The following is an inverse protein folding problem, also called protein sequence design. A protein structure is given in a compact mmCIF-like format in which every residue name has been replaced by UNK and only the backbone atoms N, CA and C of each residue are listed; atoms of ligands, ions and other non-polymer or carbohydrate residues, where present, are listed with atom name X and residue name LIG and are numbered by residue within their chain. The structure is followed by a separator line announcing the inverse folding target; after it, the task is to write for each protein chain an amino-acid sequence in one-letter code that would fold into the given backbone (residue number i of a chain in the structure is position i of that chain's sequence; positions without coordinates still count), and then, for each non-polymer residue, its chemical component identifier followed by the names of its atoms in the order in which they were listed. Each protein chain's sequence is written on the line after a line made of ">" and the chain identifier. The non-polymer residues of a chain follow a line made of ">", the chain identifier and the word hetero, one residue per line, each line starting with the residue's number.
data_IF_183385882971
#
_entry.id   IF_183385882971
#
_cell.length_a   1.000
_cell.length_b   1.000
_cell.length_c   1.000
_cell.angle_alpha   90.00
_cell.angle_beta   90.00
_cell.angle_gamma   90.00
#
_symmetry.space_group_name_H-M   'P 1'
#
loop_
_entity.id
_entity.type
_entity.pdbx_description
1 polymer ?
#
# COMPACT_ATOMS: atom_id res chain seq x y z
N UNK A 1 66.01 -42.82 -45.90
CA UNK A 1 65.28 -43.36 -44.85
C UNK A 1 64.74 -41.72 -44.47
N UNK A 2 63.72 -41.19 -44.41
CA UNK A 2 62.34 -42.02 -43.98
C UNK A 2 61.69 -41.30 -42.99
N UNK A 3 60.18 -40.51 -43.18
CA UNK A 3 59.37 -40.25 -41.90
C UNK A 3 59.12 -38.66 -42.70
N UNK A 4 58.27 -38.27 -43.52
CA UNK A 4 56.61 -38.46 -43.53
C UNK A 4 55.78 -37.38 -42.39
N UNK A 5 54.85 -36.59 -43.21
CA UNK A 5 53.51 -36.44 -42.74
C UNK A 5 53.44 -35.49 -41.75
N UNK A 6 52.61 -34.49 -41.46
CA UNK A 6 51.30 -34.12 -42.42
C UNK A 6 50.64 -32.94 -42.35
N UNK A 7 50.77 -32.16 -43.59
CA UNK A 7 49.83 -31.28 -43.64
C UNK A 7 48.36 -31.13 -43.74
N UNK A 8 47.79 -30.96 -42.35
CA UNK A 8 46.28 -30.47 -41.94
C UNK A 8 45.72 -29.30 -42.49
N UNK A 9 44.95 -29.19 -43.83
CA UNK A 9 44.64 -28.42 -43.93
C UNK A 9 43.61 -27.18 -43.28
N UNK A 10 43.55 -26.39 -43.45
CA UNK A 10 42.36 -25.20 -43.40
C UNK A 10 41.40 -25.47 -44.08
N UNK A 11 40.26 -25.91 -43.37
CA UNK A 11 38.79 -26.45 -44.11
C UNK A 11 38.12 -25.48 -43.74
N UNK A 12 37.53 -24.38 -44.47
CA UNK A 12 36.33 -23.78 -44.28
C UNK A 12 34.91 -24.02 -43.69
N UNK A 13 34.25 -23.56 -42.67
CA UNK A 13 33.16 -23.84 -42.26
C UNK A 13 31.99 -22.61 -42.37
N UNK A 14 31.83 -22.36 -43.83
CA UNK A 14 30.87 -21.32 -44.15
C UNK A 14 29.45 -22.15 -44.07
N UNK A 15 28.21 -21.76 -43.33
CA UNK A 15 26.69 -21.45 -43.89
C UNK A 15 26.17 -22.92 -42.95
N UNK A 16 25.05 -22.05 -42.14
CA UNK A 16 24.30 -22.72 -41.69
C UNK A 16 23.24 -22.46 -40.33
N UNK A 17 22.60 -21.80 -40.32
CA UNK A 17 21.82 -21.05 -39.30
C UNK A 17 21.99 -20.15 -38.67
N UNK A 18 21.79 -18.95 -39.28
CA UNK A 18 21.44 -17.35 -38.74
C UNK A 18 19.96 -17.76 -38.35
N UNK A 19 19.69 -17.98 -37.12
CA UNK A 19 17.77 -17.44 -36.40
C UNK A 19 17.99 -16.16 -36.79
N UNK A 20 16.91 -15.52 -37.52
CA UNK A 20 16.56 -14.68 -37.90
C UNK A 20 15.56 -14.79 -36.91
N UNK A 21 15.83 -13.37 -35.61
CA UNK A 21 15.22 -13.03 -34.83
C UNK A 21 14.93 -11.26 -34.70
N UNK A 22 14.29 -11.23 -36.27
CA UNK A 22 13.32 -9.87 -36.27
C UNK A 22 12.31 -10.35 -36.90
N UNK A 23 11.44 -9.20 -36.89
CA UNK A 23 10.19 -9.48 -37.67
C UNK A 23 8.90 -10.23 -37.22
N UNK A 24 8.02 -10.40 -36.25
CA UNK A 24 6.89 -10.92 -36.39
C UNK A 24 5.87 -10.27 -35.40
N UNK A 25 6.60 -9.03 -34.50
CA UNK A 25 5.88 -8.74 -32.99
C UNK A 25 5.17 -7.59 -33.64
N UNK A 26 4.37 -7.31 -34.74
CA UNK A 26 3.97 -5.87 -34.87
C UNK A 26 2.65 -5.85 -36.12
N UNK A 27 2.08 -7.40 -35.67
CA UNK A 27 0.29 -7.26 -36.35
C UNK A 27 -0.61 -6.80 -35.29
N UNK A 28 -1.44 -5.49 -35.44
CA UNK A 28 -2.10 -5.47 -34.53
C UNK A 28 -3.25 -6.70 -35.17
N UNK A 29 -3.83 -6.59 -33.48
CA UNK A 29 -5.03 -7.92 -33.39
C UNK A 29 -6.15 -7.26 -33.74
N UNK A 30 -6.78 -7.81 -35.01
CA UNK A 30 -8.45 -7.09 -35.41
C UNK A 30 -9.32 -7.07 -34.12
N UNK A 31 -10.37 -6.22 -33.92
CA UNK A 31 -10.72 -6.03 -32.94
C UNK A 31 -12.29 -6.42 -32.66
N UNK A 32 -12.51 -7.17 -33.91
CA UNK A 32 -13.78 -7.79 -34.34
C UNK A 32 -13.63 -9.28 -34.66
N UNK A 33 -13.55 -10.16 -33.92
CA UNK A 33 -14.37 -11.69 -33.51
C UNK A 33 -13.79 -12.03 -32.26
N UNK A 34 -14.65 -12.15 -31.11
CA UNK A 34 -14.49 -13.47 -30.54
C UNK A 34 -16.17 -13.00 -29.70
N UNK A 35 -16.62 -13.85 -30.06
CA UNK A 35 -18.11 -14.01 -29.59
C UNK A 35 -17.72 -15.38 -28.37
N UNK A 36 -17.56 -15.04 -27.62
CA UNK A 36 -17.01 -16.13 -25.87
C UNK A 36 -19.16 -15.89 -25.94
N UNK A 37 -19.58 -17.24 -26.17
CA UNK A 37 -21.17 -17.64 -25.91
C UNK A 37 -20.93 -17.77 -24.17
N UNK A 38 -21.12 -16.39 -23.65
CA UNK A 38 -20.94 -16.52 -22.12
C UNK A 38 -22.23 -17.90 -21.48
N UNK A 39 -21.79 -18.85 -20.90
CA UNK A 39 -23.05 -19.33 -20.26
C UNK A 39 -24.24 -18.60 -19.01
N UNK A 40 -25.54 -18.65 -19.67
CA UNK A 40 -26.32 -18.11 -18.41
C UNK A 40 -26.58 -18.36 -17.28
N UNK A 41 -25.89 -18.44 -16.61
CA UNK A 41 -25.89 -18.55 -14.89
C UNK A 41 -27.19 -18.63 -14.63
N UNK A 42 -28.21 -18.90 -14.66
CA UNK A 42 -29.35 -18.58 -13.85
C UNK A 42 -29.16 -18.80 -12.46
N UNK A 43 -29.03 -17.49 -11.74
CA UNK A 43 -28.93 -17.84 -10.08
C UNK A 43 -30.88 -17.88 -10.04
N UNK A 44 -30.86 -19.09 -9.40
CA UNK A 44 -32.61 -19.52 -9.05
C UNK A 44 -32.31 -18.84 -7.67
N UNK A 45 -33.13 -17.80 -7.02
CA UNK A 45 -33.62 -17.23 -6.12
C UNK A 45 -33.93 -18.13 -4.98
N UNK A 46 -33.43 -18.51 -4.02
CA UNK A 46 -33.72 -18.89 -2.73
C UNK A 46 -33.13 -18.09 -1.31
N UNK A 47 -34.15 -17.29 -1.23
CA UNK A 47 -33.76 -16.01 -0.34
C UNK A 47 -33.74 -17.39 1.39
N UNK A 48 -32.33 -17.39 1.82
CA UNK A 48 -31.82 -18.22 2.92
C UNK A 48 -32.70 -17.40 3.98
N UNK A 49 -33.30 -18.16 5.01
CA UNK A 49 -33.96 -17.74 6.29
C UNK A 49 -32.79 -17.16 7.17
N UNK A 50 -32.87 -15.56 7.78
CA UNK A 50 -31.44 -15.13 8.36
C UNK A 50 -31.86 -16.33 9.56
N UNK A 51 -30.60 -16.22 10.20
CA UNK A 51 -30.14 -17.54 11.65
C UNK A 51 -30.71 -16.82 12.52
N UNK A 52 -31.77 -17.17 13.68
CA UNK A 52 -32.09 -16.57 14.60
C UNK A 52 -31.71 -15.86 15.77
N UNK A 53 -29.89 -15.54 15.52
CA UNK A 53 -29.40 -14.97 16.58
C UNK A 53 -28.91 -13.24 16.52
N UNK A 54 -29.75 -13.07 15.37
CA UNK A 54 -29.73 -11.20 15.19
C UNK A 54 -30.81 -10.87 15.28
N UNK A 55 -32.26 -10.75 15.91
CA UNK A 55 -33.49 -10.04 15.91
C UNK A 55 -33.24 -9.39 16.85
N UNK A 56 -32.72 -9.33 17.95
CA UNK A 56 -32.69 -8.51 19.24
C UNK A 56 -31.84 -7.12 19.53
N UNK A 57 -30.81 -7.46 18.28
CA UNK A 57 -30.20 -6.16 18.60
C UNK A 57 -30.49 -5.19 17.32
N UNK A 58 -31.21 -6.05 16.30
CA UNK A 58 -30.72 -5.03 15.06
C UNK A 58 -32.40 -4.15 15.63
N UNK A 59 -33.58 -4.92 15.98
CA UNK A 59 -34.92 -4.24 16.41
C UNK A 59 -34.60 -2.94 17.39
N UNK A 60 -33.49 -2.90 18.67
CA UNK A 60 -33.03 -2.38 19.18
C UNK A 60 -32.35 -0.72 18.93
N UNK A 61 -31.86 -0.78 17.89
CA UNK A 61 -31.28 0.19 17.11
C UNK A 61 -32.15 1.10 15.96
N UNK A 62 -33.42 -0.04 15.40
CA UNK A 62 -34.72 0.74 15.07
C UNK A 62 -35.44 1.33 15.50
N UNK A 63 -35.61 1.11 16.61
CA UNK A 63 -36.65 1.84 17.73
C UNK A 63 -36.63 2.58 18.03
N UNK A 64 -34.94 2.83 18.50
CA UNK A 64 -34.62 4.17 18.50
C UNK A 64 -34.73 5.49 17.36
N UNK A 65 -34.78 4.93 16.38
CA UNK A 65 -35.41 6.16 15.40
C UNK A 65 -36.74 6.55 15.09
N UNK A 66 -37.63 5.28 16.01
CA UNK A 66 -39.25 5.44 15.95
C UNK A 66 -39.48 5.87 17.79
N UNK A 67 -38.57 6.74 18.19
CA UNK A 67 -38.80 7.81 19.21
C UNK A 67 -39.27 9.07 18.19
N UNK A 68 -40.74 9.17 17.85
CA UNK A 68 -40.84 10.49 16.80
C UNK A 68 -41.02 11.38 18.28
N UNK A 69 -40.01 12.40 18.49
CA UNK A 69 -40.48 14.01 19.06
C UNK A 69 -41.87 14.31 19.14
N UNK A 70 -42.27 14.01 20.25
CA UNK A 70 -43.79 15.02 20.70
C UNK A 70 -43.16 16.17 21.28
N UNK A 71 -42.48 16.97 20.60
CA UNK A 71 -42.70 18.39 21.13
C UNK A 71 -44.02 18.65 21.11
N UNK A 72 -44.28 19.06 22.29
CA UNK A 72 -45.59 19.13 22.86
C UNK A 72 -44.70 21.30 22.86
N UNK A 73 -45.13 22.17 21.91
CA UNK A 73 -44.87 23.78 22.55
C UNK A 73 -45.12 23.86 23.74
N UNK A 74 -45.06 24.44 24.32
CA UNK A 74 -45.08 24.87 25.93
C UNK A 74 -45.59 26.26 25.77
N UNK A 75 -46.57 26.87 24.98
CA UNK A 75 -46.98 28.65 24.91
C UNK A 75 -48.07 27.99 24.51
N UNK A 76 -49.06 27.89 25.56
CA UNK A 76 -50.62 28.10 25.73
C UNK A 76 -50.72 27.95 27.62
N UNK A 77 -50.97 28.93 28.20
CA UNK A 77 -51.85 28.79 28.86
C UNK A 77 -51.08 29.72 30.69
N UNK A 78 -50.81 31.07 30.35
CA UNK A 78 -50.80 32.03 30.98
C UNK A 78 -52.02 31.49 32.14
N UNK A 79 -52.25 30.54 32.81
CA UNK A 79 -53.59 30.50 33.78
C UNK A 79 -52.98 30.85 35.40
N UNK A 80 -53.61 31.68 35.92
CA UNK A 80 -53.11 32.39 36.83
C UNK A 80 -53.75 31.44 38.03
N UNK A 81 -53.35 30.92 38.85
CA UNK A 81 -54.04 31.01 40.30
C UNK A 81 -52.80 30.33 41.21
N UNK A 82 -52.75 31.29 42.25
CA UNK A 82 -52.09 31.52 43.63
C UNK A 82 -52.46 30.03 44.60
N UNK A 83 -51.12 29.58 44.90
CA UNK A 83 -50.42 29.33 46.28
C UNK A 83 -49.91 28.28 46.42
N UNK A 84 -49.17 28.79 47.23
CA UNK A 84 -47.92 28.61 48.34
C UNK A 84 -47.91 26.48 48.59
N UNK A 85 -46.25 26.30 48.11
CA UNK A 85 -45.92 24.84 48.52
C UNK A 85 -44.56 24.89 48.07
N UNK A 86 -43.95 25.15 49.51
CA UNK A 86 -42.51 24.91 49.30
C UNK A 86 -42.10 23.34 48.51
N UNK A 87 -40.80 23.42 48.11
CA UNK A 87 -39.65 22.30 48.19
C UNK A 87 -38.98 22.10 47.28
N UNK A 88 -37.45 22.36 47.95
CA UNK A 88 -36.26 22.67 46.97
C UNK A 88 -35.95 21.06 46.55
N UNK A 89 -35.35 21.44 45.27
CA UNK A 89 -34.76 20.29 44.59
C UNK A 89 -34.74 20.53 42.93
N UNK A 90 -33.71 19.81 42.67
CA UNK A 90 -33.62 19.73 40.71
C UNK A 90 -33.83 20.93 39.82
N UNK A 91 -32.77 22.00 40.03
CA UNK A 91 -32.38 22.20 39.13
C UNK A 91 -31.19 21.78 38.27
N UNK A 92 -30.23 20.72 38.74
CA UNK A 92 -28.82 20.31 38.41
C UNK A 92 -28.74 18.88 37.59
N UNK A 93 -29.82 18.62 37.38
CA UNK A 93 -29.56 17.44 36.27
C UNK A 93 -29.88 17.29 34.80
N UNK A 94 -30.05 18.38 33.86
CA UNK A 94 -30.20 18.62 32.84
C UNK A 94 -29.48 19.28 31.72
N UNK A 95 -28.09 19.61 32.54
CA UNK A 95 -27.02 20.42 31.74
C UNK A 95 -25.82 19.51 31.31
N UNK A 96 -26.20 18.10 32.12
CA UNK A 96 -24.87 17.26 32.16
C UNK A 96 -24.94 16.37 30.28
N UNK A 97 -25.70 16.21 29.69
CA UNK A 97 -25.76 15.43 28.49
C UNK A 97 -24.94 16.07 27.48
N UNK A 98 -24.95 17.16 27.32
CA UNK A 98 -24.25 18.11 25.65
C UNK A 98 -22.84 17.80 25.77
N UNK A 99 -22.03 17.82 27.05
CA UNK A 99 -20.41 17.79 26.69
C UNK A 99 -19.77 16.32 26.49
N UNK A 100 -20.74 14.84 26.40
CA UNK A 100 -20.28 13.60 26.08
C UNK A 100 -20.75 13.37 24.22
N UNK A 101 -21.48 13.73 24.20
CA UNK A 101 -21.87 13.71 22.47
C UNK A 101 -20.56 14.18 21.21
N UNK A 102 -20.31 15.43 21.95
CA UNK A 102 -18.76 15.85 20.97
C UNK A 102 -17.17 15.01 21.13
N UNK A 103 -17.31 13.92 22.31
CA UNK A 103 -15.82 13.52 22.12
C UNK A 103 -15.89 11.91 21.31
N UNK A 104 -17.01 11.60 21.06
CA UNK A 104 -17.11 10.45 20.02
C UNK A 104 -17.31 10.47 18.75
N UNK A 105 -17.57 11.91 18.13
CA UNK A 105 -17.02 12.18 16.71
C UNK A 105 -15.48 12.49 16.06
N UNK A 106 -14.66 12.10 17.46
CA UNK A 106 -13.01 13.29 17.02
C UNK A 106 -12.65 11.71 16.99
N UNK A 107 -12.85 10.66 17.16
CA UNK A 107 -11.99 9.53 17.22
C UNK A 107 -12.03 8.95 15.71
N UNK A 108 -12.62 9.19 14.77
CA UNK A 108 -12.17 8.55 13.71
C UNK A 108 -11.31 9.52 12.59
N UNK A 109 -10.86 10.36 12.85
CA UNK A 109 -9.88 11.26 11.82
C UNK A 109 -8.32 10.18 11.93
N UNK A 110 -8.31 9.67 13.28
CA UNK A 110 -6.48 9.07 13.38
C UNK A 110 -6.78 7.81 12.73
N UNK A 111 -7.79 7.00 12.15
CA UNK A 111 -7.34 6.14 12.01
C UNK A 111 -6.28 5.51 10.58
N UNK A 112 -6.10 6.91 9.92
CA UNK A 112 -5.39 6.15 8.72
C UNK A 112 -3.54 6.89 8.76
N UNK A 113 -2.82 6.22 8.89
CA UNK A 113 -1.83 6.74 9.44
C UNK A 113 -1.29 7.91 8.36
N UNK A 114 -0.32 8.62 8.92
CA UNK A 114 0.03 9.99 7.62
C UNK A 114 0.62 9.63 6.08
N UNK A 115 -0.73 10.02 5.73
CA UNK A 115 -0.57 9.50 3.88
C UNK A 115 0.36 10.11 3.23
N UNK A 116 0.99 11.42 3.67
CA UNK A 116 1.82 12.33 3.01
C UNK A 116 3.24 11.46 3.29
N UNK A 117 3.96 11.90 1.99
CA UNK A 117 5.34 11.54 2.03
C UNK A 117 5.98 12.14 3.23
N UNK A 118 6.95 11.14 3.89
CA UNK A 118 8.25 11.56 5.14
C UNK A 118 8.84 11.83 4.60
N UNK A 119 9.66 12.92 4.80
CA UNK A 119 11.18 13.22 4.66
C UNK A 119 12.37 12.07 5.77
N UNK A 120 12.83 11.95 4.73
CA UNK A 120 13.90 10.79 5.29
C UNK A 120 15.06 11.43 5.63
N UNK A 121 15.84 11.74 7.05
CA UNK A 121 17.44 11.53 7.69
C UNK A 121 18.19 10.88 7.29
N UNK A 122 18.67 10.85 6.26
CA UNK A 122 20.10 9.85 5.63
C UNK A 122 21.23 10.02 6.97
N UNK A 123 21.26 11.61 7.98
CA UNK A 123 21.92 11.66 8.74
C UNK A 123 23.84 11.43 7.79
N UNK A 124 25.00 10.55 8.50
CA UNK A 124 25.95 10.48 8.24
C UNK A 124 26.64 9.26 6.88
N UNK A 125 25.51 9.55 6.29
CA UNK A 125 25.64 8.38 5.05
C UNK A 125 26.27 9.47 3.72
N UNK A 126 27.31 8.69 3.25
CA UNK A 126 28.05 9.51 2.35
C UNK A 126 27.34 10.01 1.34
N UNK A 127 27.30 11.12 0.77
CA UNK A 127 26.75 11.72 -0.46
C UNK A 127 27.01 10.94 -1.67
N UNK A 128 25.73 10.29 -2.48
CA UNK A 128 26.07 9.94 -3.85
C UNK A 128 26.42 10.43 -4.93
N UNK A 129 25.98 12.13 -4.96
CA UNK A 129 25.70 12.79 -5.88
C UNK A 129 24.00 12.54 -6.52
N UNK A 130 24.48 13.19 -8.03
CA UNK A 130 23.26 13.36 -8.58
C UNK A 130 23.17 12.44 -9.81
N UNK A 131 24.06 11.67 -9.97
CA UNK A 131 23.93 10.10 -10.82
C UNK A 131 23.55 9.48 -9.88
N UNK A 132 22.22 8.79 -10.84
CA UNK A 132 21.92 7.66 -10.56
C UNK A 132 22.43 6.02 -10.43
N UNK A 133 23.41 5.73 -9.05
CA UNK A 133 23.76 4.53 -9.43
C UNK A 133 22.97 3.12 -10.25
N UNK A 134 23.39 2.52 -10.46
CA UNK A 134 22.40 1.70 -11.14
C UNK A 134 22.15 0.15 -9.94
N UNK A 135 23.59 -0.14 -9.12
CA UNK A 135 23.58 -1.11 -7.92
C UNK A 135 23.21 -0.83 -6.80
N UNK A 136 22.95 -1.20 -5.80
CA UNK A 136 23.37 -0.78 -4.08
C UNK A 136 24.26 -0.41 -3.65
N UNK A 137 25.31 0.71 -3.41
CA UNK A 137 26.14 1.08 -2.82
C UNK A 137 26.41 0.78 -1.68
N UNK A 138 25.30 0.66 -0.71
CA UNK A 138 25.55 0.05 1.03
C UNK A 138 25.57 -1.35 0.66
N UNK A 139 25.37 -1.91 -0.43
CA UNK A 139 26.25 -3.49 -0.30
C UNK A 139 27.02 -4.14 0.88
N UNK A 140 27.23 -5.42 1.49
CA UNK A 140 28.44 -5.66 2.15
C UNK A 140 29.22 -6.16 0.62
N UNK A 141 30.62 -5.20 0.93
CA UNK A 141 31.57 -4.85 -0.47
C UNK A 141 31.46 -4.11 -1.54
N UNK A 142 30.49 -3.69 -1.80
CA UNK A 142 30.17 -2.38 -2.48
C UNK A 142 30.92 -1.01 -2.07
N UNK A 143 31.01 0.07 -2.79
CA UNK A 143 32.00 1.13 -2.51
C UNK A 143 31.54 1.93 -0.83
N UNK A 144 30.08 2.13 -0.82
CA UNK A 144 29.96 2.07 0.76
C UNK A 144 29.19 0.93 1.66
N UNK A 145 29.97 0.07 1.13
CA UNK A 145 29.48 -1.56 2.33
C UNK A 145 29.86 -1.44 3.59
N UNK A 146 30.72 -0.56 4.09
CA UNK A 146 30.90 -0.20 5.44
C UNK A 146 29.61 0.50 6.14
N UNK A 147 29.05 1.26 5.72
CA UNK A 147 27.39 1.81 5.81
C UNK A 147 26.74 1.04 6.53
N UNK A 148 26.56 -0.24 5.32
CA UNK A 148 25.56 -1.30 5.71
C UNK A 148 24.11 -1.05 6.28
N UNK A 149 24.82 -1.34 7.71
CA UNK A 149 23.83 -1.08 9.19
C UNK A 149 23.54 -0.25 9.09
N UNK A 150 24.07 1.03 9.25
CA UNK A 150 23.63 2.05 9.18
C UNK A 150 22.49 2.68 7.84
N UNK A 151 22.55 2.79 6.55
CA UNK A 151 21.39 2.34 5.68
C UNK A 151 20.59 1.43 6.26
N UNK A 152 20.87 0.45 6.45
CA UNK A 152 19.72 -0.29 7.08
C UNK A 152 18.66 0.11 7.89
N UNK A 153 19.44 0.81 9.15
CA UNK A 153 18.44 1.47 10.18
C UNK A 153 17.96 2.68 9.95
N UNK A 154 18.43 3.66 8.73
CA UNK A 154 17.64 4.68 8.16
C UNK A 154 16.17 3.92 7.20
N UNK A 155 16.70 3.03 6.36
CA UNK A 155 16.17 2.16 5.46
C UNK A 155 14.65 1.77 6.07
N UNK A 156 14.84 1.50 7.55
CA UNK A 156 13.57 0.95 8.25
C UNK A 156 12.53 2.10 8.30
N UNK A 157 13.23 2.81 9.02
CA UNK A 157 12.47 4.34 9.24
C UNK A 157 11.52 4.51 8.04
N UNK A 158 12.42 5.09 7.16
CA UNK A 158 12.19 5.82 5.88
C UNK A 158 11.08 4.83 5.13
N UNK A 159 11.51 3.58 5.43
CA UNK A 159 10.01 2.12 4.67
C UNK A 159 9.53 2.28 5.05
N UNK A 160 9.55 1.93 6.53
CA UNK A 160 7.73 2.17 7.54
C UNK A 160 6.78 3.42 7.42
N UNK A 161 7.26 4.70 6.92
CA UNK A 161 6.76 6.20 7.02
C UNK A 161 6.39 5.89 5.26
N UNK A 162 7.11 5.65 4.13
CA UNK A 162 6.83 5.79 3.10
C UNK A 162 6.53 4.48 2.03
N UNK A 163 6.49 3.07 2.11
CA UNK A 163 6.75 2.11 1.39
C UNK A 163 5.10 1.21 1.93
N UNK A 164 5.15 1.31 3.77
CA UNK A 164 4.88 -0.01 4.40
C UNK A 164 3.35 -0.40 4.00
N UNK A 165 2.97 1.17 3.95
CA UNK A 165 1.38 1.39 3.51
C UNK A 165 0.80 0.41 2.35
N UNK A 166 1.88 0.09 1.18
CA UNK A 166 1.62 -0.14 0.06
C UNK A 166 2.24 -1.74 -0.02
N UNK A 167 3.28 -1.87 0.47
CA UNK A 167 4.24 -3.05 0.19
C UNK A 167 4.26 -3.69 1.54
N UNK A 168 3.19 -3.86 2.84
CA UNK A 168 3.63 -4.74 3.71
C UNK A 168 4.50 -3.91 4.49
N UNK A 169 4.07 -4.09 5.91
CA UNK A 169 5.14 -4.04 7.30
C UNK A 169 6.32 -5.14 6.76
N UNK A 170 7.20 -4.28 7.06
CA UNK A 170 8.68 -5.16 6.84
C UNK A 170 8.62 -5.75 5.32
N UNK A 171 8.10 -5.06 4.53
CA UNK A 171 8.22 -5.83 2.86
C UNK A 171 7.50 -6.78 2.33
N UNK A 172 6.80 -7.20 3.95
CA UNK A 172 5.90 -8.81 3.75
C UNK A 172 4.51 -8.41 3.17
N UNK A 173 4.51 -8.47 1.96
CA UNK A 173 3.48 -7.94 1.07
C UNK A 173 2.10 -8.77 1.49
N UNK A 174 0.81 -8.49 1.35
CA UNK A 174 -0.20 -9.08 1.18
C UNK A 174 -1.38 -9.38 0.13
N UNK A 175 -0.10 -9.39 -1.18
CA UNK A 175 -0.22 -10.27 -1.94
C UNK A 175 -1.49 -9.03 -3.27
N UNK A 176 -1.49 -7.95 -3.07
CA UNK A 176 -2.22 -6.87 -3.48
C UNK A 176 -1.17 -6.07 -4.14
N UNK A 177 -0.13 -5.69 -4.04
CA UNK A 177 1.12 -5.49 -4.72
C UNK A 177 2.40 -6.53 -3.95
N UNK A 178 3.99 -6.17 -5.44
CA UNK A 178 4.60 -7.03 -4.94
C UNK A 178 5.32 -7.01 -3.93
N UNK A 179 6.08 -8.14 -3.31
CA UNK A 179 6.60 -8.57 -2.11
C UNK A 179 8.07 -7.84 -2.51
N UNK A 180 8.71 -6.93 -1.47
CA UNK A 180 10.10 -6.33 -2.01
C UNK A 180 11.56 -7.14 -2.04
N UNK A 181 10.84 -8.14 -0.60
CA UNK A 181 12.00 -9.14 -0.30
C UNK A 181 12.27 -10.18 -1.56
N UNK A 182 11.21 -10.34 -2.54
CA UNK A 182 11.79 -10.94 -3.68
C UNK A 182 12.99 -10.55 -4.64
N UNK A 183 13.09 -8.99 -4.32
CA UNK A 183 13.88 -8.54 -4.97
C UNK A 183 15.72 -8.71 -5.13
N UNK A 184 16.09 -9.36 -6.21
CA UNK A 184 17.63 -10.11 -6.09
C UNK A 184 18.05 -8.50 -6.47
N UNK A 185 19.90 -8.66 -6.36
CA UNK A 185 20.78 -8.05 -6.16
C UNK A 185 20.71 -7.55 -7.93
N UNK A 186 19.90 -8.57 -8.89
CA UNK A 186 20.22 -8.04 -10.25
C UNK A 186 19.07 -7.38 -10.52
N UNK A 187 18.11 -6.85 -9.59
CA UNK A 187 16.86 -6.05 -10.30
C UNK A 187 17.21 -4.51 -9.23
N UNK A 188 18.70 -3.86 -9.12
CA UNK A 188 19.12 -2.84 -8.42
C UNK A 188 18.35 -1.62 -9.15
N UNK A 189 18.93 -1.98 -10.71
CA UNK A 189 18.56 -1.26 -11.70
C UNK A 189 16.84 -0.68 -11.86
N UNK A 190 16.32 -1.86 -11.69
CA UNK A 190 14.66 -2.20 -11.65
C UNK A 190 14.32 -1.29 -10.43
N UNK A 191 14.57 -1.58 -9.20
CA UNK A 191 14.32 -0.82 -7.60
C UNK A 191 14.72 0.53 -8.16
N UNK A 192 15.44 1.23 -8.19
CA UNK A 192 15.72 2.46 -8.68
C UNK A 192 15.06 3.66 -9.15
N UNK A 193 14.58 2.95 -10.38
CA UNK A 193 14.30 3.31 -11.56
C UNK A 193 12.73 3.32 -11.27
N UNK A 194 12.01 2.58 -11.06
CA UNK A 194 10.53 2.25 -9.94
C UNK A 194 10.59 3.33 -8.95
N UNK A 195 11.80 3.38 -7.83
CA UNK A 195 11.10 4.28 -6.71
C UNK A 195 11.17 5.94 -7.26
N UNK A 196 12.25 5.91 -8.31
CA UNK A 196 12.02 7.74 -8.98
C UNK A 196 11.32 7.97 -10.12
N UNK A 197 10.75 7.07 -10.37
CA UNK A 197 9.45 7.19 -11.79
C UNK A 197 8.10 6.99 -10.82
N UNK A 198 7.83 6.00 -9.90
CA UNK A 198 6.79 5.50 -10.30
C UNK A 198 6.50 4.62 -11.03
N UNK A 199 4.65 4.14 -10.82
CA UNK A 199 4.61 3.31 -12.24
C UNK A 199 3.11 3.62 -12.07
N UNK A 200 2.13 3.69 -13.76
CA UNK A 200 0.65 3.46 -13.85
C UNK A 200 -0.16 3.14 -13.07
N UNK A 201 0.27 2.12 -12.41
CA UNK A 201 -0.64 1.03 -11.78
C UNK A 201 -0.99 1.77 -9.76
N UNK A 202 -0.63 2.68 -10.24
CA UNK A 202 -0.22 3.53 -8.42
C UNK A 202 0.58 3.63 -7.38
N UNK A 203 1.91 3.24 -7.88
CA UNK A 203 2.83 3.68 -6.81
C UNK A 203 3.68 4.81 -7.27
N UNK A 204 3.69 5.86 -6.62
CA UNK A 204 3.79 7.22 -6.71
C UNK A 204 5.63 7.49 -7.07
N UNK A 205 5.81 8.57 -7.93
CA UNK A 205 7.58 9.07 -7.64
C UNK A 205 7.65 9.35 -6.55
N UNK A 206 9.01 9.54 -6.20
CA UNK A 206 9.85 9.57 -5.25
C UNK A 206 10.75 10.45 -5.45
N UNK A 207 11.25 10.63 -6.75
CA UNK A 207 12.60 11.92 -7.78
C UNK A 207 12.31 12.85 -6.25
N UNK A 208 11.18 13.88 -6.28
CA UNK A 208 10.92 15.02 -5.38
C UNK A 208 11.06 15.02 -4.38
N UNK A 209 10.74 13.70 -3.46
CA UNK A 209 10.60 14.06 -1.85
C UNK A 209 11.27 13.49 -1.38
N UNK A 210 12.30 12.17 -1.92
CA UNK A 210 13.95 11.89 -0.93
C UNK A 210 14.57 11.96 -1.92
N UNK A 211 16.05 11.76 -1.68
CA UNK A 211 17.18 11.87 -2.23
C UNK A 211 17.58 10.21 -2.61
N UNK A 212 18.58 10.15 -3.52
CA UNK A 212 19.14 8.75 -3.90
C UNK A 212 19.69 8.06 -2.25
N UNK A 213 20.33 8.36 -1.55
CA UNK A 213 20.76 8.31 -0.39
C UNK A 213 19.55 7.37 0.64
N UNK A 214 18.46 7.84 1.03
CA UNK A 214 17.07 7.80 1.38
C UNK A 214 16.75 6.18 0.56
N UNK A 215 16.93 6.31 -0.72
CA UNK A 215 16.30 5.23 -1.69
C UNK A 215 17.08 4.51 -1.36
N UNK A 216 18.61 3.69 -1.74
CA UNK A 216 19.59 3.25 -1.64
C UNK A 216 19.17 2.60 0.07
N UNK A 217 19.13 3.22 1.07
CA UNK A 217 18.93 2.94 1.79
C UNK A 217 17.68 2.12 2.57
N UNK A 218 16.89 2.59 2.29
CA UNK A 218 15.37 1.41 1.89
C UNK A 218 15.88 -0.01 1.30
N UNK A 219 16.32 0.07 0.12
CA UNK A 219 16.84 -1.18 -0.40
C UNK A 219 17.65 -2.04 0.35
N UNK A 220 18.80 -1.78 0.86
CA UNK A 220 19.53 -1.80 2.33
C UNK A 220 18.89 -2.58 3.09
N UNK A 221 17.79 -1.96 3.50
CA UNK A 221 16.67 -2.17 4.67
C UNK A 221 16.22 -3.63 4.07
N UNK A 222 15.60 -3.93 3.00
CA UNK A 222 14.70 -4.68 2.63
C UNK A 222 15.90 -5.89 2.28
N UNK A 223 16.96 -5.79 1.87
CA UNK A 223 18.04 -6.52 1.72
C UNK A 223 18.01 -7.43 2.92
N UNK A 224 18.42 -6.75 4.03
CA UNK A 224 18.30 -7.07 5.04
C UNK A 224 17.16 -8.27 5.66
N UNK A 225 16.12 -8.12 5.02
CA UNK A 225 14.91 -9.11 5.54
C UNK A 225 14.75 -10.52 5.59
N UNK A 226 14.44 -10.82 5.66
CA UNK A 226 14.47 -12.82 5.88
C UNK A 226 13.08 -12.88 4.49
N UNK A 227 13.94 -13.65 2.93
CA UNK A 227 13.36 -13.87 1.84
C UNK A 227 12.42 -14.88 2.85
N UNK A 228 10.93 -14.60 1.39
CA UNK A 228 9.79 -14.83 1.67
C UNK A 228 9.82 -16.40 1.71
N UNK A 229 9.34 -17.39 2.31
CA UNK A 229 9.26 -18.71 2.13
C UNK A 229 8.83 -19.40 1.41
#
# INVERSE_FOLDING_TARGET
>A
MGFSGLFLSLQLMEGGGARKYSESRNQAVPKDEVSVQRPKLYYQGTKPKPPKWHTDWTRRFLDWRSARWQLTNPIANYGESNNRGKTNGNVLFTQSNRAAAALGLAGFAIAHGNVTPQDVDTGNLPELGDEVRSENPFREGNEFGEFNAQAAKIGESAYAGNCAACHGIRAMSGGLTPDLRELTEWDDEYYIGRVMNGTDRGMPSWKKSMDQNAMWAIRTYVESLAKPE
#
